data_IF_980021279149
#
_entry.id   IF_980021279149
#
_cell.length_a   1.000
_cell.length_b   1.000
_cell.length_c   1.000
_cell.angle_alpha   90.00
_cell.angle_beta   90.00
_cell.angle_gamma   90.00
#
_symmetry.space_group_name_H-M   'P 1'
#
loop_
_entity.id
_entity.type
_entity.pdbx_description
1 polymer ?
#
# COMPACT_ATOMS: atom_id res chain seq x y z
N UNK A 1 -10.41 -66.39 -3.67
CA UNK A 1 -9.15 -65.87 -3.22
C UNK A 1 -8.93 -64.50 -4.59
N UNK A 2 -7.94 -63.50 -3.86
CA UNK A 2 -7.96 -62.78 -4.91
C UNK A 2 -7.16 -62.44 -6.30
N UNK A 3 -7.56 -61.74 -7.21
CA UNK A 3 -6.51 -61.99 -8.02
C UNK A 3 -4.94 -61.02 -7.81
N UNK A 4 -3.63 -61.87 -8.01
CA UNK A 4 -2.41 -61.52 -7.73
C UNK A 4 -1.63 -60.97 -8.69
N UNK A 5 -1.46 -59.14 -8.49
CA UNK A 5 -0.63 -58.82 -9.84
C UNK A 5 0.76 -59.51 -10.67
N UNK A 6 0.08 -59.26 -11.96
CA UNK A 6 1.13 -59.84 -13.01
C UNK A 6 0.57 -61.38 -12.74
N UNK A 7 -0.55 -61.83 -12.31
CA UNK A 7 -0.72 -63.42 -12.98
C UNK A 7 -1.39 -63.07 -14.47
N UNK A 8 -1.21 -64.18 -15.31
CA UNK A 8 -1.51 -64.52 -16.44
C UNK A 8 -3.03 -64.25 -16.38
N UNK A 9 -3.44 -63.22 -17.56
CA UNK A 9 -5.05 -63.28 -17.67
C UNK A 9 -5.28 -64.06 -19.22
N UNK A 10 -6.09 -65.19 -18.72
CA UNK A 10 -6.79 -65.62 -19.57
C UNK A 10 -7.85 -65.47 -20.19
N UNK A 11 -8.26 -65.14 -21.74
CA UNK A 11 -9.99 -65.79 -21.80
C UNK A 11 -10.12 -66.91 -21.96
N UNK A 12 -11.35 -67.22 -22.39
CA UNK A 12 -12.26 -68.69 -22.69
C UNK A 12 -10.96 -69.47 -23.84
N UNK A 13 -10.85 -68.50 -24.52
CA UNK A 13 -10.23 -68.60 -25.90
C UNK A 13 -8.63 -68.69 -26.02
N UNK A 14 -7.69 -67.61 -25.46
CA UNK A 14 -6.48 -67.88 -25.42
C UNK A 14 -6.04 -66.45 -24.33
N UNK A 15 -4.61 -66.67 -23.54
CA UNK A 15 -4.06 -65.89 -23.39
C UNK A 15 -4.06 -64.32 -23.50
N UNK A 16 -4.32 -63.35 -23.08
CA UNK A 16 -4.66 -61.97 -23.42
C UNK A 16 -3.58 -61.20 -22.76
N UNK A 17 -3.24 -61.34 -21.52
CA UNK A 17 -2.08 -60.61 -20.97
C UNK A 17 -2.10 -60.79 -19.17
N UNK A 18 -1.72 -59.59 -18.77
CA UNK A 18 -1.20 -59.82 -17.28
C UNK A 18 -2.21 -59.10 -16.39
N UNK A 19 -2.52 -59.26 -15.26
CA UNK A 19 -3.01 -57.59 -14.48
C UNK A 19 -1.72 -57.42 -13.92
N UNK A 20 -2.26 -55.70 -14.56
CA UNK A 20 -1.12 -54.58 -13.80
C UNK A 20 -1.77 -53.75 -12.70
N UNK A 21 -2.98 -53.84 -12.59
CA UNK A 21 -3.37 -53.16 -11.16
C UNK A 21 -4.97 -53.72 -10.75
N UNK A 22 -4.80 -53.13 -9.49
CA UNK A 22 -6.40 -53.57 -9.30
C UNK A 22 -6.88 -52.28 -8.25
N UNK A 23 -8.54 -52.25 -8.95
CA UNK A 23 -8.95 -51.73 -8.33
C UNK A 23 -10.37 -51.78 -7.51
N UNK A 24 -10.11 -51.30 -6.48
CA UNK A 24 -11.06 -51.15 -5.02
C UNK A 24 -12.31 -50.31 -4.62
N UNK A 25 -13.00 -50.57 -4.58
CA UNK A 25 -14.52 -49.62 -4.09
C UNK A 25 -14.49 -49.92 -2.90
N UNK A 26 -13.99 -48.54 -2.31
CA UNK A 26 -13.52 -47.50 -1.18
C UNK A 26 -14.38 -48.18 0.06
N UNK A 27 -16.10 -48.67 0.10
CA UNK A 27 -16.97 -48.41 0.79
C UNK A 27 -17.16 -50.16 0.98
N UNK A 28 -17.19 -50.80 -0.25
CA UNK A 28 -16.94 -52.52 0.25
C UNK A 28 -15.61 -52.87 0.83
N UNK A 29 -14.27 -52.20 0.09
CA UNK A 29 -12.98 -52.80 0.82
C UNK A 29 -13.06 -54.03 0.06
N UNK A 30 -13.41 -54.22 -1.61
CA UNK A 30 -13.37 -55.54 -2.26
C UNK A 30 -12.64 -54.79 -3.49
N UNK A 31 -12.08 -55.64 -4.40
CA UNK A 31 -11.79 -55.73 -5.33
C UNK A 31 -12.95 -55.71 -6.49
N UNK A 32 -13.14 -54.47 -7.08
CA UNK A 32 -14.57 -53.86 -7.93
C UNK A 32 -13.73 -54.49 -9.72
N UNK A 33 -12.85 -54.15 -9.67
CA UNK A 33 -12.08 -54.62 -11.32
C UNK A 33 -10.50 -54.70 -11.27
N UNK A 34 -10.23 -55.66 -12.39
CA UNK A 34 -9.06 -55.54 -12.49
C UNK A 34 -8.60 -54.87 -13.45
N UNK A 35 -7.15 -54.48 -13.73
CA UNK A 35 -6.57 -53.61 -14.54
C UNK A 35 -5.99 -54.95 -15.86
N UNK A 36 -6.49 -54.93 -17.28
CA UNK A 36 -5.59 -55.93 -18.00
C UNK A 36 -4.79 -54.94 -19.01
N UNK A 37 -3.60 -55.30 -19.46
CA UNK A 37 -2.37 -54.96 -20.00
C UNK A 37 -1.99 -55.79 -20.63
N UNK A 38 -1.00 -55.29 -21.87
CA UNK A 38 -0.77 -56.81 -22.77
C UNK A 38 0.30 -56.63 -22.66
N UNK A 39 1.55 -57.73 -22.80
CA UNK A 39 2.50 -57.93 -22.86
C UNK A 39 3.34 -56.67 -23.34
N UNK A 40 4.18 -55.41 -22.42
CA UNK A 40 4.93 -54.69 -23.15
C UNK A 40 4.39 -53.21 -22.19
N UNK A 41 5.75 -52.56 -22.16
CA UNK A 41 5.77 -50.83 -21.65
C UNK A 41 4.90 -50.05 -22.61
N UNK A 42 3.69 -49.77 -22.51
CA UNK A 42 2.61 -48.46 -23.42
C UNK A 42 1.43 -49.71 -23.96
N UNK A 43 1.30 -50.55 -23.57
CA UNK A 43 -0.09 -51.38 -23.84
C UNK A 43 -1.40 -50.59 -23.24
N UNK A 44 -2.31 -51.17 -23.79
CA UNK A 44 -3.84 -50.50 -23.55
C UNK A 44 -4.31 -50.99 -22.15
N UNK A 45 -4.37 -50.09 -21.34
CA UNK A 45 -4.62 -50.79 -19.96
C UNK A 45 -6.32 -50.57 -19.91
N UNK A 46 -6.65 -52.04 -19.57
CA UNK A 46 -8.79 -51.74 -19.74
C UNK A 46 -8.76 -52.42 -18.59
N UNK A 47 -10.09 -51.99 -17.79
CA UNK A 47 -10.68 -52.34 -16.74
C UNK A 47 -11.82 -53.07 -17.29
N UNK A 48 -12.00 -54.17 -16.11
CA UNK A 48 -12.71 -55.29 -16.72
C UNK A 48 -12.94 -55.80 -14.93
N UNK A 49 -14.20 -55.85 -15.01
CA UNK A 49 -15.18 -56.02 -13.63
C UNK A 49 -14.82 -57.33 -13.15
N UNK A 50 -15.06 -57.28 -11.79
CA UNK A 50 -15.07 -58.93 -11.12
C UNK A 50 -16.32 -59.91 -11.04
N UNK A 51 -17.24 -59.37 -12.35
CA UNK A 51 -17.88 -60.48 -12.05
C UNK A 51 -17.86 -61.08 -13.75
N UNK A 52 -16.71 -60.68 -14.13
CA UNK A 52 -16.29 -61.03 -15.53
C UNK A 52 -15.32 -62.21 -15.41
N UNK A 53 -14.56 -62.64 -13.72
CA UNK A 53 -13.85 -63.14 -13.58
C UNK A 53 -14.31 -64.41 -13.25
N UNK A 54 -13.90 -65.98 -13.70
CA UNK A 54 -14.76 -66.79 -13.68
C UNK A 54 -13.59 -67.74 -12.56
N UNK A 55 -12.36 -67.85 -12.85
CA UNK A 55 -11.79 -68.33 -11.39
C UNK A 55 -10.51 -67.27 -11.36
N UNK A 56 -10.04 -67.51 -9.96
CA UNK A 56 -8.57 -67.10 -9.86
C UNK A 56 -7.74 -68.10 -9.42
N UNK A 57 -6.65 -68.37 -9.94
CA UNK A 57 -5.43 -69.69 -9.38
C UNK A 57 -3.85 -68.61 -9.23
N UNK A 58 -3.18 -69.26 -8.54
CA UNK A 58 -1.98 -68.81 -8.07
C UNK A 58 -1.48 -68.01 -9.08
N UNK A 59 -1.28 -68.83 -10.83
CA UNK A 59 -0.45 -68.48 -11.34
C UNK A 59 -1.44 -67.97 -12.76
N UNK A 60 -2.55 -67.79 -12.54
CA UNK A 60 -3.92 -67.17 -13.73
C UNK A 60 -4.73 -67.23 -13.12
N UNK A 61 -5.37 -65.77 -13.87
CA UNK A 61 -6.79 -65.16 -14.09
C UNK A 61 -7.45 -65.54 -14.72
N UNK A 62 -9.05 -66.37 -14.86
CA UNK A 62 -9.44 -67.00 -15.87
C UNK A 62 -10.96 -65.75 -16.03
N UNK A 63 -11.10 -65.67 -17.08
CA UNK A 63 -12.08 -64.54 -18.09
C UNK A 63 -13.19 -65.73 -18.04
N UNK A 64 -14.39 -65.12 -18.02
CA UNK A 64 -15.28 -65.52 -18.74
C UNK A 64 -15.85 -65.00 -20.20
N UNK A 65 -14.77 -63.99 -20.63
CA UNK A 65 -15.39 -63.55 -21.85
C UNK A 65 -14.59 -64.00 -22.82
N UNK A 66 -14.51 -63.81 -24.01
CA UNK A 66 -13.54 -64.32 -25.44
C UNK A 66 -12.69 -63.05 -25.48
N UNK A 67 -11.53 -63.42 -26.05
CA UNK A 67 -10.76 -62.43 -25.99
C UNK A 67 -11.25 -61.33 -27.73
N UNK A 68 -11.96 -61.64 -28.06
CA UNK A 68 -12.59 -60.72 -29.26
C UNK A 68 -13.42 -59.86 -28.38
N UNK A 69 -14.06 -59.81 -27.33
CA UNK A 69 -14.78 -59.01 -26.44
C UNK A 69 -14.11 -57.73 -25.62
N UNK A 70 -12.57 -58.21 -25.16
CA UNK A 70 -11.73 -57.46 -24.85
C UNK A 70 -12.14 -55.87 -25.00
N UNK A 71 -12.30 -55.66 -26.18
CA UNK A 71 -11.82 -54.24 -26.48
C UNK A 71 -13.47 -53.41 -26.21
N UNK A 72 -14.30 -53.73 -25.64
CA UNK A 72 -15.85 -53.93 -25.03
C UNK A 72 -15.81 -52.90 -23.90
N UNK A 73 -14.37 -53.21 -23.32
CA UNK A 73 -14.22 -53.30 -22.02
C UNK A 73 -13.73 -51.87 -21.54
N UNK A 74 -14.35 -50.79 -20.93
CA UNK A 74 -13.51 -49.47 -20.70
C UNK A 74 -11.98 -49.10 -20.78
N UNK A 75 -11.46 -48.47 -21.74
CA UNK A 75 -9.94 -48.29 -20.78
C UNK A 75 -9.80 -47.62 -19.62
N UNK A 76 -8.59 -47.80 -18.79
CA UNK A 76 -8.25 -47.29 -17.62
C UNK A 76 -8.15 -45.41 -17.54
N UNK A 77 -8.68 -44.47 -17.20
CA UNK A 77 -8.37 -43.33 -17.79
C UNK A 77 -8.07 -43.06 -15.62
N UNK A 78 -6.44 -43.01 -15.87
CA UNK A 78 -5.61 -42.59 -14.47
C UNK A 78 -5.94 -41.75 -13.51
N UNK A 79 -6.40 -40.60 -14.19
CA UNK A 79 -6.67 -39.37 -13.77
C UNK A 79 -8.33 -39.70 -13.42
N UNK A 80 -9.03 -40.61 -12.97
CA UNK A 80 -10.33 -40.95 -12.39
C UNK A 80 -10.01 -41.42 -11.04
N UNK A 81 -8.69 -41.93 -10.61
CA UNK A 81 -8.17 -42.93 -9.90
C UNK A 81 -6.89 -41.99 -8.48
N UNK A 82 -6.82 -42.42 -7.35
CA UNK A 82 -6.04 -42.12 -6.39
C UNK A 82 -5.49 -43.77 -6.31
N UNK A 83 -3.92 -43.82 -5.80
CA UNK A 83 -3.27 -44.90 -5.21
C UNK A 83 -3.92 -45.02 -3.86
N UNK A 84 -3.79 -45.79 -3.18
CA UNK A 84 -3.67 -46.29 -1.86
C UNK A 84 -2.62 -45.98 -0.87
N UNK A 85 -1.83 -45.45 -1.80
CA UNK A 85 -0.18 -44.01 -0.94
C UNK A 85 -0.80 -42.76 -0.81
N UNK A 86 -1.65 -42.57 -2.18
CA UNK A 86 -2.47 -41.07 -1.80
C UNK A 86 -3.28 -40.85 -0.59
N UNK A 87 -4.14 -41.59 -0.57
CA UNK A 87 -5.18 -41.76 0.17
C UNK A 87 -5.24 -42.80 0.51
N UNK A 88 -5.32 -42.68 2.20
CA UNK A 88 -5.45 -43.54 3.11
C UNK A 88 -6.86 -43.98 3.47
N UNK A 89 -7.58 -44.91 3.29
CA UNK A 89 -8.79 -45.51 3.29
C UNK A 89 -8.34 -46.94 4.84
N UNK A 90 -8.89 -46.19 5.64
CA UNK A 90 -9.32 -47.00 7.01
C UNK A 90 -9.71 -48.52 6.57
N UNK A 91 -9.28 -49.57 7.45
CA UNK A 91 -9.66 -51.17 6.94
C UNK A 91 -9.29 -51.23 5.70
N UNK A 92 -8.48 -50.63 4.96
CA UNK A 92 -8.76 -51.58 3.43
C UNK A 92 -7.53 -52.82 3.29
N UNK A 93 -6.46 -52.42 4.00
CA UNK A 93 -5.61 -53.16 4.30
C UNK A 93 -6.13 -55.03 5.26
N UNK A 94 -7.10 -54.80 6.13
CA UNK A 94 -6.97 -55.99 6.71
C UNK A 94 -8.18 -57.02 5.49
N UNK A 95 -8.29 -56.22 4.33
CA UNK A 95 -9.69 -56.56 3.72
C UNK A 95 -8.66 -57.31 2.40
N UNK A 96 -8.06 -56.32 2.24
CA UNK A 96 -6.80 -56.65 1.00
C UNK A 96 -5.53 -57.48 1.09
N UNK A 97 -5.18 -58.08 0.47
CA UNK A 97 -4.19 -59.56 0.71
C UNK A 97 -3.25 -58.98 -0.75
N UNK A 98 -3.30 -58.46 -1.25
CA UNK A 98 -2.49 -57.80 -2.83
C UNK A 98 -0.99 -57.00 -2.26
N UNK A 99 -0.01 -58.20 -2.04
CA UNK A 99 1.36 -57.50 -2.12
C UNK A 99 2.00 -58.30 -3.33
N UNK A 100 2.82 -57.57 -4.13
CA UNK A 100 3.37 -56.21 -4.43
C UNK A 100 2.54 -55.50 -5.39
N UNK A 101 2.02 -54.26 -5.32
CA UNK A 101 1.81 -53.55 -6.45
C UNK A 101 0.78 -52.25 -6.25
N UNK A 102 0.25 -51.52 -7.73
CA UNK A 102 -0.64 -50.03 -7.22
C UNK A 102 -2.09 -50.70 -7.28
N UNK A 103 -2.61 -50.41 -6.12
CA UNK A 103 -4.08 -50.55 -5.52
C UNK A 103 -4.63 -49.24 -6.18
N UNK A 104 -5.84 -48.94 -6.84
CA UNK A 104 -6.38 -47.75 -7.06
C UNK A 104 -8.01 -47.80 -6.66
N UNK A 105 -7.82 -46.55 -6.52
CA UNK A 105 -9.20 -46.44 -5.78
C UNK A 105 -9.65 -44.89 -6.13
N UNK A 106 -11.33 -45.49 -6.70
CA UNK A 106 -12.16 -43.51 -7.13
C UNK A 106 -11.75 -42.43 -6.85
N UNK A 107 -11.71 -41.90 -7.43
CA UNK A 107 -11.08 -40.29 -6.99
C UNK A 107 -12.42 -39.71 -6.36
N UNK A 108 -12.76 -38.75 -4.91
CA UNK A 108 -14.03 -38.51 -4.22
C UNK A 108 -14.54 -37.41 -5.32
N UNK A 109 -15.54 -37.31 -5.48
CA UNK A 109 -16.46 -36.41 -6.71
C UNK A 109 -16.15 -35.40 -6.19
N UNK A 110 -16.63 -34.74 -4.18
CA UNK A 110 -16.40 -33.42 -3.92
C UNK A 110 -14.48 -32.86 -3.92
N UNK A 111 -13.63 -33.76 -4.53
CA UNK A 111 -12.25 -33.63 -4.94
C UNK A 111 -11.76 -32.62 -6.49
N UNK A 112 -12.93 -33.26 -7.25
CA UNK A 112 -12.66 -32.97 -8.43
C UNK A 112 -13.13 -31.09 -8.78
N UNK A 113 -13.62 -30.43 -8.31
CA UNK A 113 -13.86 -28.86 -8.44
C UNK A 113 -12.90 -28.10 -7.57
N UNK A 114 -12.88 -28.13 -6.34
CA UNK A 114 -12.11 -27.01 -5.76
C UNK A 114 -11.37 -28.04 -4.97
N UNK A 115 -10.11 -27.72 -4.69
CA UNK A 115 -9.17 -27.64 -3.76
C UNK A 115 -9.05 -27.42 -2.70
N UNK A 116 -9.42 -27.98 -1.99
CA UNK A 116 -9.67 -27.73 -0.16
C UNK A 116 -8.75 -26.45 0.31
N UNK A 117 -7.36 -26.57 -0.39
CA UNK A 117 -6.03 -25.53 0.25
C UNK A 117 -6.75 -24.24 -0.65
N UNK A 118 -7.21 -24.62 -1.67
CA UNK A 118 -7.40 -22.94 -3.16
C UNK A 118 -8.63 -22.09 -2.15
N UNK A 119 -9.74 -22.57 -1.52
CA UNK A 119 -10.92 -22.09 -1.02
C UNK A 119 -10.16 -21.63 0.46
N UNK A 120 -9.61 -22.75 1.25
CA UNK A 120 -8.86 -21.77 2.32
C UNK A 120 -7.83 -20.49 2.05
N UNK A 121 -7.09 -20.38 1.39
CA UNK A 121 -6.20 -19.53 0.77
C UNK A 121 -7.12 -18.02 0.50
N UNK A 122 -8.16 -18.29 -0.61
CA UNK A 122 -8.83 -17.21 -1.01
C UNK A 122 -9.98 -17.04 0.36
N UNK A 123 -10.50 -17.18 1.02
CA UNK A 123 -10.78 -17.30 2.20
C UNK A 123 -10.30 -16.37 3.04
N UNK A 124 -9.10 -17.04 3.70
CA UNK A 124 -8.16 -15.77 4.18
C UNK A 124 -7.97 -14.71 3.38
N UNK A 125 -7.79 -14.63 2.43
CA UNK A 125 -7.46 -13.54 1.62
C UNK A 125 -8.41 -12.38 1.47
N UNK A 126 -9.58 -12.86 1.50
CA UNK A 126 -10.97 -11.76 1.64
C UNK A 126 -10.87 -11.32 2.83
N UNK A 127 -10.97 -12.02 4.08
CA UNK A 127 -10.87 -11.79 5.65
C UNK A 127 -9.57 -10.30 5.38
N UNK A 128 -8.58 -10.69 5.45
CA UNK A 128 -7.34 -9.89 5.29
C UNK A 128 -7.67 -8.62 4.76
N UNK A 129 -8.70 -8.53 3.38
CA UNK A 129 -8.63 -7.59 2.70
C UNK A 129 -9.66 -6.45 3.72
N UNK A 130 -10.94 -7.38 4.20
CA UNK A 130 -11.68 -6.55 5.02
C UNK A 130 -10.89 -5.69 6.15
N UNK A 131 -10.05 -6.39 6.79
CA UNK A 131 -9.40 -5.88 7.80
C UNK A 131 -8.35 -4.74 7.34
N UNK A 132 -8.10 -4.89 6.23
CA UNK A 132 -6.90 -4.15 5.73
C UNK A 132 -7.42 -2.90 5.18
N UNK A 133 -8.50 -2.74 4.68
CA UNK A 133 -8.95 -2.22 3.55
C UNK A 133 -9.39 -0.50 4.49
N UNK A 134 -9.86 -0.63 6.19
CA UNK A 134 -10.41 0.19 6.69
C UNK A 134 -9.31 0.88 7.51
N UNK A 135 -7.96 0.04 7.87
CA UNK A 135 -6.83 0.72 8.71
C UNK A 135 -6.32 1.41 7.42
N UNK A 136 -6.11 1.00 6.05
CA UNK A 136 -5.70 1.36 4.59
C UNK A 136 -6.19 3.20 4.52
N UNK A 137 -7.27 3.44 5.06
CA UNK A 137 -7.92 4.63 4.37
C UNK A 137 -7.52 5.97 5.52
N UNK A 138 -7.22 5.64 6.64
CA UNK A 138 -6.86 6.60 8.20
C UNK A 138 -5.63 7.00 7.42
N UNK A 139 -4.63 6.14 7.43
CA UNK A 139 -3.17 6.55 6.95
C UNK A 139 -3.89 7.32 5.50
N UNK A 140 -4.14 7.18 4.53
CA UNK A 140 -4.29 6.94 3.21
C UNK A 140 -4.38 8.71 3.61
N UNK A 141 -5.67 9.23 4.04
CA UNK A 141 -6.24 10.30 4.58
C UNK A 141 -5.20 11.11 5.31
N UNK A 142 -4.25 10.76 6.35
CA UNK A 142 -3.48 10.99 6.80
C UNK A 142 -2.55 11.76 5.96
N UNK A 143 -1.97 11.35 5.02
CA UNK A 143 -0.72 11.50 3.85
C UNK A 143 -1.31 12.69 2.69
N UNK A 144 -2.64 12.39 2.78
CA UNK A 144 -2.98 12.99 1.68
C UNK A 144 -3.41 14.34 1.90
N UNK A 145 -3.55 15.00 3.44
CA UNK A 145 -4.39 15.75 4.15
C UNK A 145 -3.52 17.24 3.44
N UNK A 146 -2.12 17.11 3.50
CA UNK A 146 -1.42 18.54 2.64
C UNK A 146 -2.46 18.97 1.11
N UNK A 147 -3.10 18.28 0.39
CA UNK A 147 -3.73 18.39 -0.72
C UNK A 147 -5.00 18.87 -0.55
N UNK A 148 -5.99 18.76 0.46
CA UNK A 148 -6.84 18.78 0.62
C UNK A 148 -7.32 20.07 1.85
N UNK A 149 -6.44 19.77 2.27
CA UNK A 149 -6.97 20.58 3.96
C UNK A 149 -6.71 22.45 3.59
N UNK A 150 -7.98 23.09 3.93
CA UNK A 150 -8.10 24.36 3.24
C UNK A 150 -6.92 25.52 4.09
N UNK A 151 -5.88 26.66 3.72
CA UNK A 151 -5.43 27.31 4.40
C UNK A 151 -6.25 28.11 5.27
N UNK A 152 -5.27 28.85 6.56
CA UNK A 152 -5.72 29.09 7.64
C UNK A 152 -5.81 30.64 7.35
N UNK A 153 -6.50 31.01 7.00
CA UNK A 153 -6.52 32.76 6.59
C UNK A 153 -7.44 33.51 7.85
N UNK A 154 -7.45 33.08 8.94
CA UNK A 154 -7.72 33.97 9.86
C UNK A 154 -6.55 35.04 10.48
N UNK A 155 -7.47 35.92 11.23
CA UNK A 155 -6.88 37.47 11.76
C UNK A 155 -6.46 37.07 12.73
N UNK A 156 -5.11 37.08 13.03
CA UNK A 156 -4.16 36.78 14.46
C UNK A 156 -3.87 38.41 14.98
N UNK A 157 -4.00 38.84 16.18
CA UNK A 157 -3.50 40.11 16.56
C UNK A 157 -1.90 39.41 17.59
N UNK A 158 -1.15 40.33 16.84
CA UNK A 158 0.28 40.06 17.32
C UNK A 158 0.67 41.18 18.05
N UNK A 159 0.20 42.46 18.26
CA UNK A 159 0.71 43.25 19.07
C UNK A 159 -0.01 44.54 18.89
N UNK A 160 0.38 45.86 19.39
CA UNK A 160 0.24 47.33 18.41
C UNK A 160 1.25 48.08 18.27
N UNK A 161 1.02 48.97 17.60
CA UNK A 161 1.37 49.49 16.77
C UNK A 161 2.80 50.90 17.38
N UNK A 162 2.47 51.13 18.69
CA UNK A 162 2.98 52.34 19.40
C UNK A 162 4.40 51.18 20.13
N UNK A 163 4.44 50.15 19.96
CA UNK A 163 6.05 49.58 19.94
C UNK A 163 6.89 50.05 19.14
N UNK A 164 6.61 50.60 18.21
CA UNK A 164 7.87 50.87 16.71
C UNK A 164 7.65 52.16 16.84
N UNK A 165 8.90 52.94 17.94
CA UNK A 165 9.27 54.33 17.56
C UNK A 165 9.99 54.59 16.55
N UNK A 166 10.92 53.85 16.41
CA UNK A 166 11.76 54.06 14.82
C UNK A 166 11.97 53.48 14.05
N UNK A 167 11.85 54.32 12.27
CA UNK A 167 11.66 53.52 11.68
C UNK A 167 12.53 52.59 10.92
N UNK A 168 12.69 52.00 9.81
CA UNK A 168 13.36 51.04 9.42
C UNK A 168 14.33 50.50 10.51
N UNK A 169 13.66 49.96 11.70
CA UNK A 169 14.36 48.72 12.89
C UNK A 169 13.06 47.95 12.59
N UNK A 170 13.61 46.57 12.49
CA UNK A 170 13.04 45.56 13.05
C UNK A 170 12.35 45.24 14.25
N UNK A 171 11.37 45.18 14.44
CA UNK A 171 10.73 44.74 16.16
C UNK A 171 10.22 43.54 15.82
N UNK A 172 10.27 42.47 16.87
CA UNK A 172 9.72 40.94 16.77
C UNK A 172 8.83 40.95 17.57
N UNK A 173 7.73 40.35 17.07
CA UNK A 173 6.66 39.98 17.90
C UNK A 173 6.47 38.43 17.66
N UNK A 174 6.01 38.11 19.11
CA UNK A 174 5.87 37.03 19.39
C UNK A 174 4.70 36.67 19.53
N UNK A 175 4.04 35.47 19.21
CA UNK A 175 2.49 34.75 19.60
C UNK A 175 2.27 33.59 19.70
N UNK A 176 1.46 33.12 19.92
CA UNK A 176 1.25 31.71 20.38
C UNK A 176 0.01 31.18 18.89
N UNK A 177 0.39 30.22 18.39
CA UNK A 177 -0.61 29.66 17.34
C UNK A 177 -1.19 28.12 18.08
N UNK A 178 -2.55 27.98 17.85
CA UNK A 178 -3.23 26.84 18.25
C UNK A 178 -2.88 25.66 17.07
N UNK A 179 -1.80 24.62 16.70
CA UNK A 179 -2.09 23.76 16.05
C UNK A 179 -2.54 22.19 16.11
N UNK A 180 -3.81 21.93 15.52
CA UNK A 180 -4.09 20.39 15.76
C UNK A 180 -3.69 19.75 14.72
N UNK A 181 -2.89 18.97 14.93
CA UNK A 181 -2.05 17.57 14.02
C UNK A 181 -2.91 16.40 14.27
N UNK A 182 -3.24 15.55 13.09
CA UNK A 182 -4.78 14.56 12.94
C UNK A 182 -5.02 13.64 14.68
N UNK A 183 -3.38 12.92 14.97
CA UNK A 183 -4.03 12.35 16.22
C UNK A 183 -3.38 12.70 17.85
N UNK A 184 -2.55 13.89 17.12
CA UNK A 184 -2.19 14.36 18.52
C UNK A 184 -2.76 15.63 19.03
N UNK A 185 -2.94 15.49 20.48
CA UNK A 185 -3.43 16.96 21.06
C UNK A 185 -3.12 18.01 20.61
N UNK A 186 -4.28 19.67 20.38
CA UNK A 186 -3.98 20.89 20.49
C UNK A 186 -2.61 21.21 20.95
N UNK A 187 -1.82 21.70 20.30
CA UNK A 187 -0.85 22.02 20.72
C UNK A 187 -0.27 23.48 20.82
N UNK A 188 -0.19 24.76 21.51
CA UNK A 188 0.21 25.69 21.46
C UNK A 188 1.65 25.73 20.90
N UNK A 189 1.92 26.71 19.79
CA UNK A 189 3.52 26.79 19.18
C UNK A 189 3.62 28.13 19.00
N UNK A 190 4.95 28.40 19.97
CA UNK A 190 5.54 29.91 19.40
C UNK A 190 5.65 30.11 18.48
N UNK A 191 5.31 31.08 17.97
CA UNK A 191 5.49 31.32 16.46
C UNK A 191 6.19 33.32 16.63
N UNK A 192 7.11 33.58 15.47
CA UNK A 192 7.33 35.06 15.72
C UNK A 192 7.17 35.79 13.99
N UNK A 193 7.12 37.21 14.15
CA UNK A 193 7.14 38.23 13.00
C UNK A 193 8.02 39.08 13.38
N UNK A 194 8.95 39.85 12.14
CA UNK A 194 9.36 40.98 12.46
C UNK A 194 8.69 41.92 11.39
N UNK A 195 8.21 43.16 12.55
CA UNK A 195 7.04 44.32 12.05
C UNK A 195 8.30 45.66 11.85
N UNK A 196 8.18 46.08 10.69
CA UNK A 196 8.80 47.62 10.57
C UNK A 196 7.99 48.32 10.64
N UNK A 197 8.32 49.75 10.94
CA UNK A 197 7.49 50.92 10.36
C UNK A 197 8.37 51.62 9.37
N UNK A 198 8.46 51.32 8.27
CA UNK A 198 9.62 51.79 6.83
C UNK A 198 9.22 52.89 6.30
N UNK A 199 10.61 53.02 6.56
CA UNK A 199 10.41 54.75 5.21
C UNK A 199 9.90 55.00 4.27
N UNK A 200 9.66 56.12 3.55
CA UNK A 200 9.04 55.61 1.82
C UNK A 200 10.21 55.16 1.25
N UNK A 201 11.33 54.97 1.50
CA UNK A 201 12.60 54.58 0.51
C UNK A 201 12.21 53.12 0.54
N UNK A 202 12.08 52.65 2.01
CA UNK A 202 11.89 50.79 2.14
C UNK A 202 10.83 50.75 1.14
N UNK A 203 9.58 51.39 1.74
CA UNK A 203 7.87 51.16 0.75
C UNK A 203 8.05 50.98 -0.38
N UNK A 204 9.17 51.83 -1.26
CA UNK A 204 9.27 51.61 -2.41
C UNK A 204 10.22 50.57 -3.42
N UNK A 205 10.93 50.24 -2.58
CA UNK A 205 11.75 49.07 -2.28
C UNK A 205 11.09 47.61 -2.70
N UNK A 206 10.32 47.69 -1.69
CA UNK A 206 9.54 46.64 -1.44
C UNK A 206 8.32 46.19 -2.38
N UNK A 207 7.22 47.29 -2.41
CA UNK A 207 6.40 47.34 -3.20
C UNK A 207 6.50 48.15 -4.75
N UNK A 208 7.35 48.74 -5.15
CA UNK A 208 7.56 48.85 -6.18
C UNK A 208 6.93 49.43 -7.21
N UNK A 209 5.89 50.69 -6.71
CA UNK A 209 5.31 51.30 -6.91
C UNK A 209 3.58 50.69 -6.94
N UNK A 210 3.43 48.98 -6.40
CA UNK A 210 2.62 48.39 -6.78
C UNK A 210 2.11 47.67 -5.28
N UNK A 211 0.79 47.56 -4.96
CA UNK A 211 -0.24 46.89 -3.83
C UNK A 211 0.31 45.24 -3.87
N UNK A 212 0.79 44.58 -3.09
CA UNK A 212 1.04 43.31 -2.80
C UNK A 212 -0.59 42.69 -2.97
N UNK A 213 -1.24 41.64 -3.57
CA UNK A 213 -1.86 40.93 -3.42
C UNK A 213 -1.18 39.17 -2.67
N UNK A 214 -2.31 39.06 -1.68
CA UNK A 214 -2.10 37.69 -0.82
C UNK A 214 -3.71 36.99 -1.68
N UNK A 215 -3.61 35.78 -2.31
CA UNK A 215 -4.24 34.49 -2.79
C UNK A 215 -4.50 33.29 -1.94
N UNK A 216 -5.49 32.63 -2.18
CA UNK A 216 -5.82 31.46 -1.47
C UNK A 216 -5.33 30.04 -2.18
N UNK A 217 -5.04 29.08 -1.79
CA UNK A 217 -5.09 28.11 -2.99
C UNK A 217 -5.72 27.56 -4.13
N UNK A 218 -7.11 28.49 -3.96
CA UNK A 218 -7.64 28.40 -5.19
C UNK A 218 -7.79 29.67 -5.90
N UNK A 219 -6.91 30.97 -5.76
CA UNK A 219 -6.70 31.92 -6.56
C UNK A 219 -7.20 32.83 -6.23
N UNK A 220 -8.56 33.09 -4.82
CA UNK A 220 -9.25 33.47 -4.74
C UNK A 220 -8.35 34.94 -3.54
N UNK A 221 -8.67 36.44 -4.03
CA UNK A 221 -8.08 37.19 -2.91
C UNK A 221 -8.45 37.45 -1.76
N UNK A 222 -7.52 37.35 -0.82
CA UNK A 222 -7.91 37.26 0.64
C UNK A 222 -6.97 38.73 0.86
N UNK A 223 -6.14 38.68 0.85
CA UNK A 223 -5.89 40.34 1.36
C UNK A 223 -5.22 41.29 0.38
N UNK A 224 -4.79 42.25 0.28
CA UNK A 224 -4.20 43.70 -0.58
C UNK A 224 -3.31 44.35 1.14
N UNK A 225 -2.06 44.02 0.81
CA UNK A 225 -1.31 45.12 1.38
C UNK A 225 -0.99 46.29 0.67
N UNK A 226 -1.00 47.71 1.14
CA UNK A 226 -1.60 48.86 0.53
C UNK A 226 -0.10 49.51 0.41
N UNK A 227 0.42 50.32 -0.40
CA UNK A 227 2.08 50.55 -0.10
C UNK A 227 1.91 51.99 0.48
N UNK A 228 0.72 52.75 0.81
CA UNK A 228 0.51 53.73 1.64
C UNK A 228 0.69 53.46 2.90
N UNK A 229 0.58 52.07 3.32
CA UNK A 229 0.60 51.91 5.07
C UNK A 229 2.02 51.69 5.22
N UNK A 230 2.81 53.08 6.23
CA UNK A 230 4.37 52.52 6.87
C UNK A 230 4.37 51.09 7.42
N UNK A 231 4.14 50.39 7.12
CA UNK A 231 4.24 49.08 7.92
C UNK A 231 4.62 47.98 7.55
N UNK A 232 5.60 47.24 7.79
CA UNK A 232 5.41 45.57 6.94
C UNK A 232 5.79 44.60 7.95
N UNK A 233 5.39 43.74 7.38
CA UNK A 233 5.40 42.21 8.52
C UNK A 233 6.12 41.32 7.56
N UNK A 234 7.28 40.58 7.95
CA UNK A 234 7.93 39.81 7.35
C UNK A 234 7.88 38.15 8.69
N UNK A 235 7.68 37.11 7.80
CA UNK A 235 7.63 35.99 8.74
C UNK A 235 9.02 35.60 9.47
N UNK A 236 8.60 35.24 10.43
CA UNK A 236 9.55 35.03 11.25
C UNK A 236 10.89 33.99 10.81
N UNK A 237 10.52 33.41 9.50
CA UNK A 237 11.01 32.08 8.95
C UNK A 237 12.03 32.73 7.41
N UNK A 238 13.55 32.27 7.68
CA UNK A 238 14.37 32.55 6.43
C UNK A 238 13.96 31.73 5.25
N UNK A 239 13.67 32.67 4.06
CA UNK A 239 13.46 31.53 2.59
C UNK A 239 14.79 30.59 2.36
N UNK A 240 15.89 30.55 2.77
CA UNK A 240 16.61 29.28 2.63
C UNK A 240 16.15 27.93 3.10
N UNK A 241 16.29 27.94 4.87
CA UNK A 241 15.77 26.41 5.16
C UNK A 241 14.83 26.40 6.12
N UNK A 242 14.54 27.73 6.37
CA UNK A 242 13.23 28.11 7.42
C UNK A 242 13.98 28.37 8.88
N UNK A 243 15.05 28.58 8.91
CA UNK A 243 15.53 29.06 10.39
C UNK A 243 15.28 30.54 11.25
N UNK A 244 14.87 30.57 12.19
CA UNK A 244 14.61 32.25 12.86
C UNK A 244 15.87 32.81 12.03
N UNK A 245 15.63 34.11 12.19
CA UNK A 245 16.82 35.59 11.87
C UNK A 245 16.45 36.23 12.91
N UNK A 246 17.25 37.27 13.05
CA UNK A 246 17.44 38.51 13.99
C UNK A 246 17.94 39.61 13.26
N UNK A 247 17.45 40.61 13.58
CA UNK A 247 17.69 41.83 13.56
C UNK A 247 18.78 42.42 14.34
N UNK A 248 20.36 42.72 13.52
CA UNK A 248 20.90 43.20 14.18
C UNK A 248 22.30 44.36 13.50
N UNK A 249 22.91 44.96 14.00
CA UNK A 249 23.68 45.88 13.07
C UNK A 249 25.32 44.89 12.62
N UNK A 250 25.48 44.84 11.61
CA UNK A 250 26.52 44.18 11.06
C UNK A 250 27.41 44.94 10.56
N UNK A 251 29.08 44.74 10.66
CA UNK A 251 30.30 45.67 10.69
C UNK A 251 30.03 46.60 9.67
N UNK A 252 29.79 45.93 8.47
CA UNK A 252 29.69 46.71 6.82
C UNK A 252 28.53 47.21 6.90
N UNK A 253 27.75 46.80 6.90
CA UNK A 253 26.28 47.12 6.00
C UNK A 253 25.58 48.14 7.30
N UNK A 254 25.55 47.78 8.34
CA UNK A 254 24.88 49.06 9.42
C UNK A 254 23.90 47.87 9.77
N UNK A 255 22.41 48.21 9.98
CA UNK A 255 21.24 47.23 10.44
C UNK A 255 20.62 46.80 9.32
N UNK A 256 20.36 45.55 9.64
CA UNK A 256 20.61 44.50 8.89
C UNK A 256 18.97 43.21 9.47
N UNK A 257 18.70 42.12 8.98
CA UNK A 257 18.35 41.10 9.15
C UNK A 257 19.51 39.98 8.59
N UNK A 258 19.90 39.00 9.68
CA UNK A 258 21.15 38.06 9.69
C UNK A 258 20.73 37.06 10.15
N UNK A 259 20.39 35.89 9.16
CA UNK A 259 19.94 34.42 9.81
C UNK A 259 21.55 33.41 10.12
N UNK A 260 21.59 33.05 11.01
CA UNK A 260 22.67 32.74 11.92
C UNK A 260 22.99 31.25 10.86
N UNK A 261 22.16 30.88 10.38
CA UNK A 261 22.33 29.50 10.11
C UNK A 261 23.81 28.94 9.29
N UNK A 262 23.14 30.03 8.39
CA UNK A 262 23.94 30.02 6.81
C UNK A 262 24.30 31.13 6.32
N UNK A 263 24.78 32.33 7.42
CA UNK A 263 24.60 33.75 7.01
C UNK A 263 24.18 34.55 5.69
N UNK A 264 22.86 34.17 5.92
CA UNK A 264 22.00 35.27 5.07
C UNK A 264 21.37 36.19 5.22
N UNK A 265 22.13 37.44 4.77
CA UNK A 265 21.50 38.93 4.96
C UNK A 265 20.77 39.49 4.37
N UNK A 266 19.66 40.51 4.86
CA UNK A 266 18.72 41.28 4.18
C UNK A 266 18.64 42.47 4.73
N UNK A 267 18.66 43.52 3.83
CA UNK A 267 18.02 44.76 4.25
C UNK A 267 16.84 44.99 4.90
N UNK A 268 16.74 46.46 5.62
CA UNK A 268 15.29 46.88 5.77
C UNK A 268 14.20 46.17 4.80
N UNK A 269 14.26 45.95 3.97
CA UNK A 269 13.28 45.88 3.01
C UNK A 269 13.04 44.41 2.67
N UNK A 270 13.82 43.31 3.46
CA UNK A 270 14.28 42.01 3.46
C UNK A 270 14.87 41.53 2.02
N UNK A 271 15.46 42.54 0.71
CA UNK A 271 15.78 41.86 -0.04
C UNK A 271 17.18 41.24 0.67
N UNK A 272 18.18 40.34 -0.42
CA UNK A 272 18.77 39.42 0.12
C UNK A 272 20.45 40.47 -0.25
N UNK A 273 21.04 40.99 0.62
CA UNK A 273 22.53 41.32 0.27
C UNK A 273 23.38 40.19 0.13
N UNK A 274 23.35 39.38 1.03
CA UNK A 274 24.57 38.29 0.93
C UNK A 274 24.18 36.74 1.14
N UNK A 275 24.69 35.64 1.53
CA UNK A 275 24.16 34.21 1.69
C UNK A 275 23.44 33.51 0.63
N UNK A 276 23.20 32.29 1.00
CA UNK A 276 22.22 31.29 0.33
C UNK A 276 21.31 31.61 0.09
N UNK A 277 20.44 32.74 0.36
CA UNK A 277 19.13 32.79 0.65
C UNK A 277 18.58 32.73 -0.89
N UNK A 278 17.36 32.18 -1.51
CA UNK A 278 17.10 31.96 -2.73
C UNK A 278 16.48 33.27 -3.47
N UNK A 279 15.72 33.46 -2.19
CA UNK A 279 14.83 34.77 -2.65
C UNK A 279 14.66 36.00 -0.94
N UNK A 280 14.12 36.95 -1.56
CA UNK A 280 14.07 38.21 -0.44
C UNK A 280 12.88 37.56 0.84
N UNK A 281 12.97 38.09 2.39
CA UNK A 281 12.05 37.66 3.35
C UNK A 281 10.31 38.19 2.92
N UNK A 282 9.65 36.86 3.20
CA UNK A 282 8.28 36.63 3.12
C UNK A 282 7.74 37.91 3.97
N UNK A 283 6.81 38.79 3.13
CA UNK A 283 5.81 39.73 3.37
C UNK A 283 4.64 38.86 4.34
N UNK A 284 4.14 39.51 4.80
CA UNK A 284 2.45 38.80 5.55
C UNK A 284 1.38 39.77 5.24
N UNK A 285 0.23 39.30 5.11
CA UNK A 285 -0.76 40.42 4.82
C UNK A 285 -1.17 41.16 6.29
N UNK A 286 -0.88 42.47 6.73
CA UNK A 286 -0.79 43.03 7.64
C UNK A 286 -2.38 43.98 7.15
N UNK A 287 -2.78 44.10 8.64
CA UNK A 287 -4.06 45.33 8.62
C UNK A 287 -3.68 45.91 10.06
N UNK A 288 -4.02 47.27 10.15
CA UNK A 288 -4.06 48.42 11.56
C UNK A 288 -5.43 48.37 11.80
N UNK A 289 -5.58 48.35 12.76
CA UNK A 289 -6.68 48.86 13.55
C UNK A 289 -7.12 50.10 13.97
N UNK A 290 -7.96 50.62 14.16
CA UNK A 290 -8.23 51.92 14.70
C UNK A 290 -7.35 52.41 15.63
N UNK A 291 -7.94 51.50 16.39
CA UNK A 291 -6.89 51.75 18.06
C UNK A 291 -5.35 51.26 18.32
N UNK A 292 -4.62 50.87 16.92
CA UNK A 292 -3.30 50.77 16.75
C UNK A 292 -3.17 49.33 16.59
N UNK A 293 -3.75 48.23 16.96
CA UNK A 293 -3.84 47.16 16.93
C UNK A 293 -3.31 46.35 15.75
N UNK A 294 -2.21 45.53 15.43
CA UNK A 294 -1.72 44.77 14.20
C UNK A 294 -1.90 43.17 13.97
N UNK A 295 -3.19 43.00 13.12
CA UNK A 295 -3.49 42.04 12.96
C UNK A 295 -2.71 41.30 11.78
N UNK A 296 -2.61 39.92 11.65
CA UNK A 296 -2.10 39.59 10.49
C UNK A 296 -2.45 38.57 10.23
N UNK A 297 -2.50 37.74 9.00
CA UNK A 297 -2.50 36.36 8.38
C UNK A 297 -1.00 35.60 9.15
N UNK A 298 -1.25 34.51 9.13
CA UNK A 298 -0.18 33.85 9.47
C UNK A 298 -0.37 32.53 8.12
N UNK A 299 0.90 33.40 7.31
CA UNK A 299 1.07 32.72 6.18
C UNK A 299 2.72 31.84 6.17
N UNK A 300 2.28 30.56 6.12
CA UNK A 300 4.15 29.65 5.38
C UNK A 300 4.21 29.45 4.06
N UNK A 301 5.81 29.77 4.00
CA UNK A 301 6.06 29.88 2.53
C UNK A 301 7.02 28.54 2.34
N UNK A 302 7.27 27.95 1.64
CA UNK A 302 8.25 27.11 1.17
C UNK A 302 9.51 27.48 1.03
N UNK A 303 10.89 27.04 2.07
CA UNK A 303 11.74 27.56 1.78
C UNK A 303 12.71 26.53 0.99
N UNK A 304 14.04 26.97 0.63
CA UNK A 304 14.57 26.50 -0.81
C UNK A 304 14.16 26.99 -2.02
N UNK A 305 13.19 27.76 -1.81
CA UNK A 305 12.70 27.97 -3.60
C UNK A 305 13.01 29.09 -3.94
N UNK A 306 13.03 29.64 -5.39
CA UNK A 306 13.32 31.20 -5.57
C UNK A 306 11.26 32.02 -5.62
N UNK A 307 10.76 30.94 -6.02
CA UNK A 307 9.12 30.99 -5.71
C UNK A 307 8.66 31.06 -4.85
N UNK A 308 7.80 31.95 -3.89
CA UNK A 308 7.18 32.27 -2.97
C UNK A 308 5.74 31.31 -2.99
N UNK A 309 5.63 29.77 -2.49
CA UNK A 309 4.66 29.16 -2.39
C UNK A 309 4.07 28.71 -1.53
N UNK A 310 3.35 29.68 -0.91
CA UNK A 310 2.16 29.46 0.41
C UNK A 310 2.07 27.66 0.53
N UNK A 311 2.57 27.22 2.00
CA UNK A 311 1.92 26.10 2.33
C UNK A 311 0.93 25.31 3.49
N UNK A 312 0.09 24.65 3.53
CA UNK A 312 -0.26 24.64 4.69
C UNK A 312 0.36 24.27 6.12
#
# INVERSE_FOLDING_TARGET
>A
MQPKLKSKVRCADREVGEVTKVIVDPLSCEVSHIVVGGNGAGTVERRIPMAQVQAVTEEAVQLRAASGDLERFPLLKRDEYVTTKEVEIAHLEDHLHVEPGEVLVPLPELERNVKRRTFFANFTQAIGALVALPLAVPVLRYLMKPMYAPLDNRWLKIGNASRIKTEDVGVQFKYKKKVKEAFMPEAEVDKNVWLLKASPAVLEEVYKGKDMDFHDAAGRLVWTNKQNVPYIVYSGKCPHLGCGYKWRAHRVLGQVFLCPCHLSIYNAGGKVLDGPAPRSLDPLPIRVAVNGDIEIIDMEFKAGTKAQVRIV
#
